data_IF_372823419105
#
_entry.id   IF_372823419105
#
_cell.length_a   1.000
_cell.length_b   1.000
_cell.length_c   1.000
_cell.angle_alpha   90.00
_cell.angle_beta   90.00
_cell.angle_gamma   90.00
#
_symmetry.space_group_name_H-M   'P 1'
#
loop_
_entity.id
_entity.type
_entity.pdbx_description
1 polymer ?
#
# COMPACT_ATOMS: atom_id res chain seq x y z
N UNK A 1 -30.21 -8.84 -5.35
CA UNK A 1 -29.11 -7.86 -4.80
C UNK A 1 -28.04 -7.99 -5.38
N UNK A 2 -26.90 -7.36 -5.77
CA UNK A 2 -25.78 -7.41 -6.29
C UNK A 2 -25.00 -8.18 -5.10
N UNK A 3 -24.19 -9.20 -5.87
CA UNK A 3 -23.03 -9.93 -5.16
C UNK A 3 -22.06 -9.27 -6.11
N UNK A 4 -20.86 -8.33 -5.14
CA UNK A 4 -19.83 -7.95 -5.50
C UNK A 4 -18.58 -9.56 -4.75
N UNK A 5 -18.11 -9.54 -5.33
CA UNK A 5 -16.51 -10.11 -4.88
C UNK A 5 -15.64 -9.47 -5.43
N UNK A 6 -14.71 -8.95 -4.51
CA UNK A 6 -13.54 -8.33 -4.32
C UNK A 6 -12.48 -8.87 -4.87
N UNK A 7 -11.57 -8.26 -5.28
CA UNK A 7 -10.24 -8.97 -5.75
C UNK A 7 -9.00 -7.94 -5.45
N UNK A 8 -8.33 -8.05 -4.20
CA UNK A 8 -7.10 -7.37 -4.07
C UNK A 8 -6.00 -8.00 -4.34
N UNK A 9 -5.39 -7.24 -5.62
CA UNK A 9 -4.12 -7.66 -6.10
C UNK A 9 -2.74 -7.38 -5.22
N UNK A 10 -2.48 -8.30 -4.73
CA UNK A 10 -1.14 -8.30 -3.62
C UNK A 10 0.32 -8.12 -4.23
N UNK A 11 0.15 -7.81 -5.63
CA UNK A 11 1.43 -7.82 -6.33
C UNK A 11 2.36 -8.77 -6.65
N UNK A 12 3.15 -8.61 -7.52
CA UNK A 12 4.09 -9.60 -7.78
C UNK A 12 5.28 -9.64 -6.86
N UNK A 13 6.57 -10.01 -7.08
CA UNK A 13 7.53 -10.19 -6.48
C UNK A 13 7.78 -8.96 -5.08
N UNK A 14 7.56 -7.80 -5.36
CA UNK A 14 7.64 -6.64 -4.56
C UNK A 14 9.13 -6.05 -4.45
N UNK A 15 9.73 -6.17 -5.88
CA UNK A 15 10.96 -5.26 -6.18
C UNK A 15 11.11 -4.11 -5.88
N UNK A 16 10.10 -3.68 -6.03
CA UNK A 16 9.92 -1.73 -6.34
C UNK A 16 9.98 -1.41 -4.47
N UNK A 17 9.75 -2.15 -3.62
CA UNK A 17 9.81 -1.72 -2.20
C UNK A 17 10.88 -2.90 -1.11
N UNK A 18 11.51 -3.48 -2.27
CA UNK A 18 12.78 -4.24 -1.52
C UNK A 18 13.71 -2.70 -1.01
N UNK A 19 14.32 -3.01 0.44
CA UNK A 19 14.37 -4.56 1.10
C UNK A 19 13.17 -4.47 2.03
N UNK A 20 12.04 -3.55 2.05
CA UNK A 20 11.07 -3.78 3.09
C UNK A 20 9.96 -4.92 2.55
N UNK A 21 10.20 -5.65 1.56
CA UNK A 21 9.69 -7.32 0.96
C UNK A 21 10.44 -8.08 1.17
N UNK A 22 11.83 -7.92 1.51
CA UNK A 22 12.48 -9.02 1.83
C UNK A 22 12.51 -10.53 2.52
N UNK A 23 11.36 -10.42 3.35
CA UNK A 23 10.95 -11.42 4.35
C UNK A 23 9.54 -11.42 4.70
N UNK A 24 8.92 -10.63 3.46
CA UNK A 24 7.04 -10.17 3.82
C UNK A 24 6.71 -9.71 2.41
N UNK A 25 5.40 -10.51 2.07
CA UNK A 25 4.23 -10.17 0.87
C UNK A 25 4.41 -8.61 0.77
N UNK A 26 4.43 -7.90 -0.12
CA UNK A 26 4.00 -6.62 -0.24
C UNK A 26 3.18 -6.00 0.24
N UNK A 27 1.83 -6.51 0.20
CA UNK A 27 0.59 -6.05 1.30
C UNK A 27 0.85 -6.22 2.80
N UNK A 28 1.73 -6.55 3.17
CA UNK A 28 1.76 -7.12 4.29
C UNK A 28 2.98 -6.16 5.24
N UNK A 29 3.58 -5.32 4.07
CA UNK A 29 4.59 -4.25 4.78
C UNK A 29 3.50 -3.09 5.58
N UNK A 30 4.25 -2.71 6.76
CA UNK A 30 3.46 -1.99 7.72
C UNK A 30 3.72 -0.26 7.37
N UNK A 31 2.42 0.43 7.35
CA UNK A 31 2.29 1.55 6.98
C UNK A 31 1.46 2.33 8.05
N UNK A 32 1.75 3.93 7.86
CA UNK A 32 0.96 4.57 9.33
C UNK A 32 1.10 4.31 10.64
N UNK A 33 2.48 3.23 11.05
CA UNK A 33 2.79 2.91 12.38
C UNK A 33 1.74 2.22 12.59
N UNK A 34 0.97 1.85 12.58
CA UNK A 34 -0.15 0.59 13.34
C UNK A 34 -0.51 0.01 12.03
N UNK A 35 -0.56 0.38 10.71
CA UNK A 35 -1.82 -0.57 9.89
C UNK A 35 -0.37 -1.20 8.79
N UNK A 36 -1.02 -1.90 7.99
CA UNK A 36 -0.49 -2.50 7.11
C UNK A 36 -1.18 -2.09 5.40
N UNK A 37 -0.40 -2.19 4.53
CA UNK A 37 -1.06 -1.37 3.25
C UNK A 37 -1.59 -2.28 2.70
N UNK A 38 -2.28 -3.43 2.92
CA UNK A 38 -3.44 -4.07 2.72
C UNK A 38 -4.40 -4.07 3.54
N UNK A 39 -4.71 -2.85 4.11
CA UNK A 39 -5.70 -2.74 5.07
C UNK A 39 -6.35 -1.72 4.56
N UNK A 40 -5.85 -0.89 3.47
CA UNK A 40 -6.79 -0.28 2.86
C UNK A 40 -7.55 -0.67 1.70
N UNK A 41 -7.55 -1.22 1.22
CA UNK A 41 -8.43 -1.64 0.11
C UNK A 41 -9.41 -3.14 0.49
N UNK A 42 -8.82 -3.44 1.79
CA UNK A 42 -9.65 -4.02 2.49
C UNK A 42 -10.71 -3.25 3.11
N UNK A 43 -10.46 -1.93 3.87
CA UNK A 43 -11.25 -1.60 4.72
C UNK A 43 -12.34 -0.72 4.11
N UNK A 44 -11.98 -0.41 2.65
CA UNK A 44 -12.83 0.40 1.45
C UNK A 44 -13.59 -0.63 0.93
N UNK A 45 -13.51 -1.72 0.85
CA UNK A 45 -14.67 -2.53 0.93
C UNK A 45 -15.86 -3.05 1.63
N UNK A 46 -15.08 -3.41 2.36
CA UNK A 46 -16.02 -3.04 3.71
C UNK A 46 -16.56 -2.09 4.17
N UNK A 47 -16.12 -1.20 4.20
CA UNK A 47 -17.30 0.19 4.19
C UNK A 47 -18.51 0.71 2.79
N UNK A 48 -17.78 -0.30 1.99
CA UNK A 48 -18.65 -0.29 1.06
C UNK A 48 -19.97 -1.14 0.90
N UNK A 49 -20.19 -1.74 1.57
CA UNK A 49 -20.40 -3.29 1.82
C UNK A 49 -20.29 -4.49 0.97
N UNK A 50 -18.69 -4.75 0.58
CA UNK A 50 -18.76 -5.56 -0.39
C UNK A 50 -17.89 -6.78 1.08
N UNK A 51 -18.20 -7.64 1.34
CA UNK A 51 -17.70 -8.49 2.73
C UNK A 51 -16.97 -9.65 1.62
N UNK A 52 -17.53 -9.85 0.70
CA UNK A 52 -16.27 -11.06 -0.41
C UNK A 52 -15.13 -10.71 -0.48
N UNK A 53 -13.94 -11.04 0.05
CA UNK A 53 -12.75 -10.69 -0.43
C UNK A 53 -11.95 -11.60 -0.57
N UNK A 54 -10.99 -11.64 -1.76
CA UNK A 54 -9.57 -12.75 -2.38
C UNK A 54 -9.01 -11.20 -2.18
N UNK A 55 -7.61 -12.26 -1.71
CA UNK A 55 -6.07 -11.52 -1.70
C UNK A 55 -5.09 -12.09 -2.60
N UNK A 56 -5.06 -11.85 -3.58
CA UNK A 56 -4.11 -12.86 -4.56
C UNK A 56 -2.62 -12.14 -4.15
N UNK A 57 -1.79 -12.95 -4.10
CA UNK A 57 -0.32 -13.11 -3.39
C UNK A 57 0.84 -14.28 -3.63
N UNK A 58 1.73 -13.82 -4.44
CA UNK A 58 2.95 -15.22 -4.77
C UNK A 58 3.55 -15.40 -3.17
N UNK A 59 4.25 -14.29 -2.93
CA UNK A 59 5.37 -14.21 -1.84
C UNK A 59 5.18 -14.31 -0.66
N UNK A 60 5.85 -14.88 0.30
CA UNK A 60 6.37 -14.68 1.93
C UNK A 60 5.00 -14.17 2.62
N UNK A 61 4.00 -15.30 2.31
CA UNK A 61 2.41 -15.03 3.01
C UNK A 61 2.24 -15.21 4.58
N UNK A 62 2.95 -15.88 5.13
CA UNK A 62 2.77 -16.36 6.27
C UNK A 62 2.53 -14.73 7.28
N UNK A 63 3.37 -13.95 7.22
CA UNK A 63 2.53 -12.50 8.03
C UNK A 63 1.44 -12.35 7.84
N UNK A 64 0.91 -12.31 5.96
CA UNK A 64 0.06 -11.66 5.89
C UNK A 64 -1.18 -12.78 6.30
N UNK A 65 -1.18 -13.78 6.25
CA UNK A 65 -2.36 -14.81 6.40
C UNK A 65 -2.79 -14.39 8.18
N UNK A 66 -1.95 -14.93 8.83
CA UNK A 66 -1.98 -14.48 10.25
C UNK A 66 -2.61 -12.96 10.78
N UNK A 67 -2.55 -11.62 10.00
CA UNK A 67 -3.20 -10.57 9.84
C UNK A 67 -4.19 -10.62 9.64
N UNK A 68 -4.37 -11.25 8.32
CA UNK A 68 -5.81 -11.03 8.16
C UNK A 68 -6.66 -11.98 8.58
N UNK A 69 -6.14 -13.13 8.93
CA UNK A 69 -7.00 -14.08 10.02
C UNK A 69 -7.73 -13.69 11.21
N UNK A 70 -6.73 -13.05 11.93
CA UNK A 70 -7.01 -12.11 13.29
C UNK A 70 -7.81 -10.83 13.01
N UNK A 71 -7.71 -10.27 11.95
CA UNK A 71 -8.22 -8.74 11.62
C UNK A 71 -9.67 -8.81 10.95
N UNK A 72 -10.15 -9.45 10.29
CA UNK A 72 -10.88 -9.40 9.64
C UNK A 72 -11.88 -10.68 9.44
N UNK A 73 -12.80 -10.51 10.78
CA UNK A 73 -13.14 -11.80 11.07
C UNK A 73 -14.64 -11.29 11.43
N UNK A 74 -15.84 -11.58 10.24
CA UNK A 74 -16.99 -11.30 9.69
C UNK A 74 -18.32 -12.15 10.94
N UNK A 75 -19.77 -12.07 11.00
CA UNK A 75 -20.66 -12.87 11.60
C UNK A 75 -20.53 -14.12 11.25
N UNK A 76 -21.30 -14.79 11.67
CA UNK A 76 -21.61 -16.43 11.52
C UNK A 76 -22.92 -16.13 10.29
N UNK A 77 -23.56 -15.05 10.74
CA UNK A 77 -24.97 -14.90 9.41
C UNK A 77 -24.93 -14.29 8.58
N UNK A 78 -23.57 -14.13 8.01
CA UNK A 78 -22.89 -13.12 7.18
C UNK A 78 -22.12 -14.16 6.04
N UNK A 79 -22.53 -14.03 4.89
CA UNK A 79 -21.92 -15.10 3.83
C UNK A 79 -20.15 -14.04 3.44
N UNK A 80 -19.31 -13.18 4.37
CA UNK A 80 -18.51 -12.41 4.45
C UNK A 80 -17.31 -13.54 4.82
N UNK A 81 -16.25 -12.89 3.86
CA UNK A 81 -14.85 -13.10 3.81
C UNK A 81 -13.88 -12.37 3.63
N UNK A 82 -13.02 -12.70 4.18
CA UNK A 82 -11.42 -12.44 3.59
C UNK A 82 -10.50 -13.33 3.79
N UNK A 83 -10.32 -13.89 2.40
CA UNK A 83 -9.36 -15.07 2.33
C UNK A 83 -8.09 -14.65 1.14
N UNK A 84 -6.54 -15.60 2.10
CA UNK A 84 -5.82 -15.06 0.84
C UNK A 84 -5.24 -16.08 0.02
N UNK A 85 -5.25 -15.92 -1.21
CA UNK A 85 -5.16 -17.00 -2.46
C UNK A 85 -3.58 -16.62 -2.64
N UNK A 86 -2.57 -17.96 -2.63
CA UNK A 86 -1.31 -18.21 -2.83
C UNK A 86 -1.56 -18.76 -4.12
N UNK A 87 -0.24 -18.22 -4.65
CA UNK A 87 0.00 -18.87 -6.55
C UNK A 87 0.23 -20.14 -5.98
N UNK A 88 -0.82 -21.23 -6.70
CA UNK A 88 -0.41 -22.95 -6.03
C UNK A 88 -0.11 -23.45 -7.18
N UNK A 89 0.87 -24.44 -6.99
CA UNK A 89 1.12 -25.18 -8.22
C UNK A 89 -0.30 -25.90 -8.25
N UNK A 90 -0.67 -25.99 -9.59
CA UNK A 90 -2.03 -27.45 -9.84
C UNK A 90 -1.12 -28.24 -10.62
N UNK A 91 -2.03 -29.43 -11.00
CA UNK A 91 -1.79 -30.59 -12.04
C UNK A 91 -1.52 -29.99 -13.52
N UNK A 92 -2.14 -28.93 -13.79
CA UNK A 92 -1.97 -28.26 -14.86
C UNK A 92 -0.94 -27.08 -14.76
N UNK A 93 -1.29 -26.08 -14.22
CA UNK A 93 -0.20 -24.96 -13.93
C UNK A 93 0.92 -25.20 -13.06
N UNK A 94 1.95 -24.92 -13.42
CA UNK A 94 3.56 -25.14 -12.67
C UNK A 94 4.44 -24.13 -12.20
N UNK A 95 3.55 -22.92 -13.11
CA UNK A 95 4.26 -21.67 -12.87
C UNK A 95 3.83 -20.71 -12.00
N UNK A 96 4.57 -19.20 -11.62
CA UNK A 96 3.86 -18.52 -10.75
C UNK A 96 3.00 -17.35 -11.61
N UNK A 97 2.10 -16.28 -11.23
CA UNK A 97 1.63 -15.72 -11.92
C UNK A 97 2.76 -14.61 -13.10
N UNK A 98 2.01 -15.04 -14.43
CA UNK A 98 3.24 -13.96 -15.21
C UNK A 98 2.25 -12.63 -15.21
N UNK A 99 1.00 -12.30 -14.85
CA UNK A 99 1.09 -10.68 -14.38
C UNK A 99 -0.74 -10.80 -14.13
N UNK A 100 -1.24 -9.54 -14.15
CA UNK A 100 -2.36 -9.51 -12.92
C UNK A 100 -3.78 -9.96 -13.16
N UNK A 101 -3.61 -10.12 -14.81
CA UNK A 101 -4.88 -11.23 -15.39
C UNK A 101 -4.75 -12.46 -14.99
N UNK A 102 -3.52 -13.10 -15.17
CA UNK A 102 -3.04 -14.65 -15.60
C UNK A 102 -3.54 -14.59 -13.88
N UNK A 103 -3.26 -13.85 -12.78
CA UNK A 103 -3.70 -14.46 -11.66
C UNK A 103 -4.88 -14.43 -11.44
N UNK A 104 -5.51 -13.53 -11.82
CA UNK A 104 -7.01 -13.16 -11.49
C UNK A 104 -7.81 -14.84 -12.01
N UNK A 105 -7.09 -15.08 -13.45
CA UNK A 105 -7.69 -16.30 -14.15
C UNK A 105 -7.39 -17.78 -13.66
N UNK A 106 -5.81 -17.67 -13.39
CA UNK A 106 -5.61 -18.54 -12.96
C UNK A 106 -6.90 -19.49 -11.42
N UNK A 107 -7.43 -18.34 -10.67
CA UNK A 107 -8.58 -18.38 -9.30
C UNK A 107 -9.47 -18.26 -9.83
N UNK A 108 -10.40 -18.60 -10.62
CA UNK A 108 -11.99 -18.14 -11.29
C UNK A 108 -12.31 -19.11 -10.86
N UNK A 109 -11.71 -20.19 -11.23
CA UNK A 109 -12.04 -21.47 -10.15
C UNK A 109 -12.85 -21.32 -8.67
N UNK A 110 -11.95 -20.35 -8.13
CA UNK A 110 -12.34 -20.48 -6.36
C UNK A 110 -13.49 -19.03 -6.25
N UNK A 111 -13.36 -18.51 -8.00
CA UNK A 111 -14.49 -17.52 -7.59
C UNK A 111 -15.96 -17.58 -7.95
N UNK A 112 -16.16 -18.54 -9.14
CA UNK A 112 -17.09 -18.70 -9.62
C UNK A 112 -18.31 -19.89 -8.81
N UNK A 113 -17.94 -20.24 -7.65
CA UNK A 113 -18.42 -21.04 -7.12
C UNK A 113 -19.20 -19.83 -5.57
N UNK A 114 -18.67 -18.55 -5.92
CA UNK A 114 -19.50 -17.21 -5.12
C UNK A 114 -20.42 -17.37 -5.71
N UNK A 115 -20.93 -17.16 -7.25
CA UNK A 115 -21.75 -16.69 -8.23
C UNK A 115 -22.09 -15.43 -8.12
N UNK A 116 -20.75 -14.61 -8.15
CA UNK A 116 -21.19 -13.28 -7.93
C UNK A 116 -21.46 -12.43 -9.54
N UNK A 117 -22.22 -11.67 -8.99
CA UNK A 117 -22.90 -10.51 -10.26
C UNK A 117 -21.86 -9.80 -11.10
N UNK A 118 -20.74 -8.89 -9.67
CA UNK A 118 -19.77 -8.45 -10.62
C UNK A 118 -18.35 -8.64 -9.66
N UNK A 119 -17.51 -8.54 -10.46
CA UNK A 119 -16.10 -8.17 -9.48
C UNK A 119 -15.50 -7.12 -9.96
N UNK A 120 -15.23 -6.79 -8.56
CA UNK A 120 -14.25 -5.86 -8.33
C UNK A 120 -13.38 -6.19 -8.16
N UNK A 121 -11.76 -5.13 -8.95
CA UNK A 121 -10.50 -5.39 -8.98
C UNK A 121 -10.23 -4.25 -7.95
N UNK A 122 -8.69 -4.45 -7.20
CA UNK A 122 -8.45 -3.22 -6.38
C UNK A 122 -7.02 -3.23 -6.47
N UNK A 123 -5.95 -2.25 -6.25
CA UNK A 123 -4.79 -2.81 -6.05
C UNK A 123 -4.50 -2.73 -4.57
N UNK A 124 -3.42 -3.75 -4.05
CA UNK A 124 -2.99 -4.12 -2.65
C UNK A 124 -1.79 -2.84 -2.55
N UNK A 125 -1.50 -1.98 -3.08
CA UNK A 125 -0.09 -1.24 -2.53
C UNK A 125 -0.83 0.26 -3.21
N UNK A 126 -1.90 1.38 -3.03
CA UNK A 126 -2.28 2.18 -3.22
C UNK A 126 -2.67 2.66 -1.49
N UNK A 127 -2.83 4.02 -1.50
CA UNK A 127 -3.06 5.00 -0.20
C UNK A 127 -4.25 6.03 -0.76
N UNK A 128 -5.57 5.73 -0.51
CA UNK A 128 -6.98 6.16 -1.01
C UNK A 128 -8.23 5.66 0.50
N UNK A 129 -9.37 7.12 -0.18
CA UNK A 129 -10.27 6.35 0.97
C UNK A 129 -11.38 6.82 -0.22
N UNK A 130 -12.28 5.67 -1.07
CA UNK A 130 -13.13 5.94 -1.72
C UNK A 130 -14.64 4.86 -1.50
N UNK A 131 -15.33 5.34 -1.90
CA UNK A 131 -16.85 5.27 -1.59
C UNK A 131 -17.12 3.99 -3.08
N UNK A 132 -16.36 2.33 -2.73
CA UNK A 132 -16.93 1.62 -3.80
C UNK A 132 -18.07 1.65 -4.14
N UNK A 133 -19.05 1.43 -3.44
CA UNK A 133 -20.64 1.70 -3.57
C UNK A 133 -20.82 2.19 -4.86
N UNK A 134 -20.55 3.80 -4.52
CA UNK A 134 -20.99 4.52 -5.42
C UNK A 134 -20.29 4.65 -6.77
N UNK A 135 -19.31 4.03 -6.96
CA UNK A 135 -18.68 3.41 -8.22
C UNK A 135 -19.18 2.48 -8.51
N UNK A 136 -19.79 1.51 -7.96
CA UNK A 136 -21.19 0.32 -8.89
C UNK A 136 -22.45 1.08 -9.02
N UNK A 137 -22.64 2.01 -8.02
CA UNK A 137 -23.70 2.62 -8.51
C UNK A 137 -23.96 3.50 -9.96
N UNK A 138 -22.51 4.18 -10.12
CA UNK A 138 -22.43 4.76 -11.41
C UNK A 138 -22.21 3.92 -12.80
N UNK A 139 -21.29 2.88 -12.07
CA UNK A 139 -20.99 1.29 -13.33
C UNK A 139 -22.62 1.17 -13.64
N UNK A 140 -23.56 1.05 -13.13
CA UNK A 140 -24.34 0.30 -13.48
C UNK A 140 -25.43 1.12 -13.87
N UNK A 141 -25.54 2.62 -13.65
CA UNK A 141 -26.25 4.03 -14.64
C UNK A 141 -25.34 4.12 -16.08
N UNK A 142 -24.60 3.66 -15.92
CA UNK A 142 -23.61 3.72 -17.43
C UNK A 142 -23.77 2.48 -18.45
N UNK A 143 -24.74 1.72 -17.81
CA UNK A 143 -24.98 0.57 -18.99
C UNK A 143 -23.84 -0.12 -19.21
N UNK A 144 -22.71 -0.04 -19.24
CA UNK A 144 -21.45 -0.55 -19.37
C UNK A 144 -21.32 -1.60 -18.71
N UNK A 145 -20.46 -2.50 -19.38
CA UNK A 145 -20.09 -4.06 -18.43
C UNK A 145 -18.75 -3.76 -17.63
N UNK A 146 -17.83 -2.59 -18.22
CA UNK A 146 -16.51 -2.70 -17.49
C UNK A 146 -16.87 -1.19 -17.20
N UNK A 147 -16.41 -0.45 -15.92
CA UNK A 147 -15.94 0.78 -15.07
C UNK A 147 -14.80 0.66 -14.98
N UNK A 148 -13.79 1.77 -15.24
CA UNK A 148 -12.52 1.69 -14.88
C UNK A 148 -12.57 3.05 -14.22
N UNK A 149 -11.95 3.19 -12.39
CA UNK A 149 -11.92 4.21 -11.81
C UNK A 149 -10.40 4.87 -12.17
N UNK A 150 -10.35 6.32 -12.40
CA UNK A 150 -9.36 7.17 -12.50
C UNK A 150 -9.23 8.48 -11.81
N UNK A 151 -8.03 8.96 -11.93
CA UNK A 151 -7.71 10.20 -11.12
C UNK A 151 -7.16 11.00 -12.31
N UNK A 152 -7.57 12.81 -11.76
CA UNK A 152 -6.35 13.36 -12.30
C UNK A 152 -4.92 13.60 -12.15
N UNK A 153 -4.08 13.47 -12.94
CA UNK A 153 -2.60 13.50 -12.81
C UNK A 153 -2.38 14.46 -13.73
N UNK A 154 -0.55 15.09 -13.41
CA UNK A 154 0.33 15.76 -13.56
C UNK A 154 0.58 15.18 -15.36
N UNK A 155 1.75 16.15 -15.78
CA UNK A 155 1.99 15.42 -17.12
C UNK A 155 3.36 14.41 -17.07
N UNK A 156 3.94 14.69 -15.90
CA UNK A 156 5.14 14.25 -15.52
C UNK A 156 4.71 12.80 -14.74
N UNK A 157 3.50 12.66 -13.68
CA UNK A 157 2.88 11.49 -13.19
C UNK A 157 2.34 10.45 -14.94
N UNK A 158 1.99 11.47 -15.26
CA UNK A 158 1.14 10.43 -16.33
C UNK A 158 2.23 8.93 -17.20
N UNK A 159 3.66 9.28 -17.40
CA UNK A 159 4.44 8.92 -17.78
C UNK A 159 4.02 7.16 -17.13
N UNK A 160 3.91 6.83 -16.06
CA UNK A 160 4.15 5.99 -14.62
C UNK A 160 2.69 5.17 -15.12
N UNK A 161 1.40 5.54 -15.41
CA UNK A 161 0.05 5.24 -15.29
C UNK A 161 -0.51 5.39 -16.58
N UNK A 162 -1.33 4.18 -16.72
CA UNK A 162 -2.32 4.01 -18.20
C UNK A 162 -3.51 5.26 -18.10
N UNK A 163 -3.06 6.38 -19.19
CA UNK A 163 -3.70 7.38 -19.40
C UNK A 163 -5.13 6.97 -20.45
N UNK A 164 -5.84 7.78 -20.20
CA UNK A 164 -7.76 7.43 -20.45
C UNK A 164 -8.17 8.96 -21.27
N UNK A 165 -8.57 8.40 -22.47
CA UNK A 165 -9.46 9.62 -23.12
C UNK A 165 -10.86 8.94 -23.13
N UNK A 166 -11.78 10.52 -22.70
CA UNK A 166 -12.88 10.64 -22.10
C UNK A 166 -14.18 11.05 -23.23
N UNK A 167 -14.89 10.83 -23.24
CA UNK A 167 -15.95 11.64 -24.48
C UNK A 167 -17.05 12.41 -22.67
N UNK A 168 -17.91 13.30 -23.27
CA UNK A 168 -18.99 14.29 -22.59
C UNK A 168 -19.84 13.39 -22.06
N UNK A 169 -20.00 11.99 -21.83
CA UNK A 169 -20.65 11.11 -20.99
C UNK A 169 -19.72 9.81 -20.11
N UNK A 170 -18.02 10.21 -20.10
CA UNK A 170 -17.85 9.65 -19.34
C UNK A 170 -17.04 8.45 -19.97
N UNK A 171 -17.26 8.18 -21.33
CA UNK A 171 -17.00 6.42 -22.02
C UNK A 171 -15.43 6.85 -22.33
N UNK A 172 -14.78 6.22 -22.36
CA UNK A 172 -13.37 5.58 -22.80
C UNK A 172 -13.62 5.71 -23.69
N UNK A 173 -12.60 6.16 -24.71
CA UNK A 173 -12.47 6.53 -26.20
C UNK A 173 -11.41 5.64 -26.36
N UNK A 174 -10.55 6.01 -25.78
CA UNK A 174 -8.87 5.43 -26.13
C UNK A 174 -8.28 4.94 -24.80
N UNK A 175 -7.23 4.27 -24.70
CA UNK A 175 -6.46 3.98 -23.38
C UNK A 175 -5.18 3.44 -23.77
N UNK A 176 -4.59 4.17 -23.26
CA UNK A 176 -2.61 3.96 -23.68
C UNK A 176 -2.08 3.99 -22.14
N UNK A 177 -1.03 2.86 -22.45
CA UNK A 177 -0.10 2.28 -21.13
C UNK A 177 1.02 3.12 -21.34
N UNK A 178 1.65 3.87 -20.13
CA UNK A 178 2.44 4.28 -19.80
C UNK A 178 3.08 4.94 -20.81
N UNK A 179 2.47 6.43 -21.45
CA UNK A 179 3.10 6.71 -22.78
C UNK A 179 4.64 7.46 -22.61
N UNK A 180 4.91 7.04 -20.83
CA UNK A 180 6.78 7.60 -20.97
C UNK A 180 6.58 9.29 -21.37
N UNK A 181 7.76 9.79 -21.23
CA UNK A 181 8.46 11.15 -21.03
C UNK A 181 8.16 11.99 -22.09
N UNK A 182 8.53 11.21 -23.48
CA UNK A 182 8.64 12.18 -24.16
C UNK A 182 7.36 11.90 -25.78
N UNK A 183 6.29 11.35 -25.22
CA UNK A 183 5.23 10.99 -26.22
C UNK A 183 3.99 12.16 -26.09
N UNK A 184 3.83 12.68 -27.41
CA UNK A 184 2.86 13.50 -26.95
C UNK A 184 1.54 12.90 -26.35
N UNK A 185 0.48 13.72 -25.27
CA UNK A 185 -0.67 12.53 -25.19
C UNK A 185 -1.80 14.08 -25.12
N UNK A 186 -1.31 15.39 -25.77
CA UNK A 186 -2.14 16.49 -25.58
C UNK A 186 -3.77 16.12 -26.16
N UNK A 187 -4.00 15.03 -26.98
CA UNK A 187 -5.41 15.04 -27.00
C UNK A 187 -5.67 13.73 -25.91
N UNK A 188 -5.44 13.21 -25.26
CA UNK A 188 -5.77 12.32 -23.65
C UNK A 188 -6.31 14.03 -22.67
N UNK A 189 -6.06 15.19 -22.71
CA UNK A 189 -6.19 16.06 -21.95
C UNK A 189 -8.36 16.03 -21.78
N UNK A 190 -8.38 16.34 -20.15
CA UNK A 190 -9.44 15.99 -20.33
C UNK A 190 -10.57 17.30 -20.56
N UNK A 191 -11.93 16.58 -21.17
CA UNK A 191 -12.65 17.61 -21.62
C UNK A 191 -12.84 19.13 -21.18
N UNK A 192 -12.89 20.47 -21.49
CA UNK A 192 -12.91 21.56 -20.64
C UNK A 192 -14.49 21.31 -19.91
N UNK A 193 -15.09 20.94 -20.26
CA UNK A 193 -16.28 20.81 -19.76
C UNK A 193 -16.64 19.78 -18.80
N UNK A 194 -15.70 19.01 -18.69
CA UNK A 194 -15.31 17.78 -17.13
C UNK A 194 -14.46 18.71 -16.42
N UNK A 195 -13.84 19.75 -16.52
CA UNK A 195 -12.60 19.83 -16.07
C UNK A 195 -12.87 21.13 -14.87
N UNK A 196 -14.75 20.84 -14.67
CA UNK A 196 -15.64 21.88 -13.21
C UNK A 196 -14.51 21.94 -11.72
N UNK A 197 -13.92 23.13 -11.23
CA UNK A 197 -13.28 23.74 -10.35
C UNK A 197 -12.40 22.31 -9.34
N UNK A 198 -11.97 21.41 -10.65
CA UNK A 198 -11.10 20.97 -9.79
C UNK A 198 -9.20 21.54 -9.70
N UNK A 199 -8.74 21.34 -8.64
CA UNK A 199 -7.12 21.93 -8.00
C UNK A 199 -6.49 22.20 -8.93
N UNK A 200 -6.98 23.20 -10.18
CA UNK A 200 -6.03 22.71 -11.26
C UNK A 200 -4.44 23.64 -11.18
N UNK A 201 -3.98 22.84 -10.28
CA UNK A 201 -2.41 22.75 -10.53
C UNK A 201 -1.82 21.93 -11.51
N UNK A 202 -2.28 21.56 -12.88
CA UNK A 202 -1.36 21.33 -14.08
C UNK A 202 -1.67 20.18 -13.99
N UNK A 203 -3.11 19.35 -13.47
CA UNK A 203 -3.32 17.78 -13.59
C UNK A 203 -4.40 17.55 -14.74
N UNK A 204 -4.03 17.96 -15.88
CA UNK A 204 -4.29 17.98 -16.63
C UNK A 204 -5.12 16.49 -17.72
N UNK A 205 -4.51 15.54 -17.00
CA UNK A 205 -4.83 14.08 -17.87
C UNK A 205 -5.84 13.21 -16.72
N UNK A 206 -6.42 12.20 -17.03
CA UNK A 206 -7.02 11.33 -16.21
C UNK A 206 -6.31 9.82 -16.60
N UNK A 207 -5.23 9.26 -15.09
CA UNK A 207 -5.21 8.21 -14.87
C UNK A 207 -6.00 7.30 -14.60
N UNK A 208 -5.98 5.96 -15.18
CA UNK A 208 -6.56 4.90 -14.65
C UNK A 208 -5.70 4.65 -13.36
N UNK A 209 -6.37 4.07 -12.18
CA UNK A 209 -6.15 4.18 -10.64
C UNK A 209 -5.65 2.35 -10.62
N UNK A 210 -6.08 1.18 -11.82
CA UNK A 210 -5.96 0.05 -11.46
C UNK A 210 -6.85 -0.48 -10.43
N UNK A 211 -8.30 0.42 -10.50
CA UNK A 211 -9.79 -0.07 -9.58
C UNK A 211 -10.65 -0.28 -10.94
N UNK A 212 -11.35 -1.59 -11.09
CA UNK A 212 -12.16 -2.10 -11.85
C UNK A 212 -13.13 -2.71 -11.17
N UNK A 213 -14.61 -2.50 -12.08
CA UNK A 213 -15.44 -3.00 -11.90
C UNK A 213 -15.95 -3.70 -13.34
N UNK A 214 -16.06 -5.39 -12.96
CA UNK A 214 -16.80 -5.96 -14.36
C UNK A 214 -18.03 -6.77 -14.10
N UNK A 215 -19.01 -6.54 -14.80
CA UNK A 215 -19.99 -7.42 -14.74
C UNK A 215 -19.59 -8.77 -14.97
N UNK A 216 -20.01 -10.05 -14.56
CA UNK A 216 -19.63 -11.12 -14.01
C UNK A 216 -19.03 -12.03 -15.60
N UNK A 217 -19.66 -11.75 -16.38
CA UNK A 217 -20.36 -12.34 -17.53
C UNK A 217 -18.87 -12.11 -18.65
N UNK A 218 -18.40 -10.25 -18.13
CA UNK A 218 -17.53 -9.85 -19.42
C UNK A 218 -15.87 -10.45 -18.83
N UNK A 219 -16.00 -10.23 -17.21
CA UNK A 219 -14.76 -10.64 -16.57
C UNK A 219 -14.67 -12.09 -16.98
N UNK A 220 -15.66 -13.29 -17.23
CA UNK A 220 -15.19 -14.34 -17.31
C UNK A 220 -14.52 -14.64 -18.62
N UNK A 221 -15.79 -14.10 -19.68
CA UNK A 221 -14.99 -14.56 -20.94
C UNK A 221 -14.10 -13.56 -21.81
N UNK A 222 -13.85 -12.45 -20.88
CA UNK A 222 -12.15 -11.73 -21.08
C UNK A 222 -11.34 -12.50 -20.71
N UNK A 223 -11.45 -13.35 -20.19
CA UNK A 223 -10.27 -14.24 -19.54
C UNK A 223 -9.77 -15.58 -20.21
N UNK A 224 -10.45 -15.50 -20.80
CA UNK A 224 -10.37 -17.10 -21.57
C UNK A 224 -9.84 -17.30 -22.57
N UNK A 225 -8.97 -15.92 -22.96
CA UNK A 225 -7.71 -15.46 -23.73
C UNK A 225 -6.47 -15.82 -22.99
N UNK A 226 -5.27 -15.80 -23.62
CA UNK A 226 -4.26 -15.68 -23.14
C UNK A 226 -3.35 -14.29 -22.30
N UNK A 227 -3.85 -13.14 -22.37
CA UNK A 227 -3.87 -12.23 -21.99
C UNK A 227 -3.46 -11.80 -20.42
N UNK A 228 -2.18 -11.21 -20.20
CA UNK A 228 -1.12 -11.45 -18.93
C UNK A 228 -1.68 -10.29 -18.08
N UNK A 229 -2.14 -9.49 -19.00
CA UNK A 229 -2.09 -7.99 -17.88
C UNK A 229 -3.22 -7.21 -18.05
N UNK A 230 -4.03 -6.87 -17.01
CA UNK A 230 -5.05 -6.33 -17.34
C UNK A 230 -5.00 -4.72 -18.01
N UNK A 231 -3.93 -3.97 -18.11
CA UNK A 231 -3.91 -2.53 -17.89
C UNK A 231 -3.22 -2.54 -19.59
N UNK A 232 -2.68 -3.83 -19.90
CA UNK A 232 -1.43 -3.64 -21.49
C UNK A 232 -2.63 -4.21 -22.57
N UNK A 233 -3.35 -5.46 -21.90
CA UNK A 233 -3.69 -6.61 -23.14
C UNK A 233 -5.40 -6.40 -22.51
N UNK A 234 -5.81 -7.03 -21.43
CA UNK A 234 -7.34 -6.99 -21.43
C UNK A 234 -8.06 -5.75 -21.69
N UNK A 235 -7.84 -4.83 -20.52
CA UNK A 235 -8.85 -3.36 -20.99
C UNK A 235 -8.67 -3.10 -22.53
N UNK A 236 -7.90 -2.94 -23.17
CA UNK A 236 -7.36 -2.38 -25.04
C UNK A 236 -8.33 -3.88 -25.47
N UNK A 237 -8.16 -4.94 -25.14
CA UNK A 237 -9.47 -6.13 -25.65
C UNK A 237 -10.55 -5.56 -26.20
N UNK A 238 -10.95 -5.30 -24.75
CA UNK A 238 -12.41 -5.16 -24.24
C UNK A 238 -13.01 -3.40 -25.05
N UNK A 239 -12.15 -2.30 -25.18
CA UNK A 239 -12.47 -1.04 -25.64
C UNK A 239 -12.42 -1.81 -27.02
N UNK A 240 -12.21 -2.20 -27.72
CA UNK A 240 -12.24 -2.76 -28.99
C UNK A 240 -13.60 -3.24 -29.71
N UNK A 241 -13.95 -3.88 -28.37
CA UNK A 241 -15.40 -5.11 -28.45
C UNK A 241 -16.21 -3.79 -28.83
N UNK A 242 -16.29 -2.91 -27.15
CA UNK A 242 -17.80 -2.74 -26.48
C UNK A 242 -16.97 -1.13 -25.76
N UNK A 243 -18.18 -0.36 -24.95
CA UNK A 243 -17.90 0.78 -24.61
C UNK A 243 -17.42 0.31 -22.84
N UNK A 244 -16.75 1.15 -22.86
CA UNK A 244 -16.23 1.47 -21.13
C UNK A 244 -16.52 2.47 -20.90
N UNK A 245 -16.81 2.24 -19.00
CA UNK A 245 -17.14 3.42 -18.28
C UNK A 245 -15.55 4.28 -17.39
N UNK A 246 -15.92 5.26 -17.59
CA UNK A 246 -14.79 6.20 -16.74
C UNK A 246 -15.80 6.29 -15.18
N UNK A 247 -14.92 6.24 -14.22
CA UNK A 247 -15.67 7.00 -13.16
C UNK A 247 -14.13 7.41 -12.81
N UNK A 248 -14.91 8.90 -12.14
CA UNK A 248 -13.49 9.77 -11.70
C UNK A 248 -13.48 9.96 -10.33
N UNK A 249 -12.62 9.92 -9.91
CA UNK A 249 -12.04 10.16 -8.84
C UNK A 249 -11.87 10.95 -8.30
N UNK A 250 -11.84 12.06 -7.12
CA UNK A 250 -11.74 13.65 -6.78
C UNK A 250 -10.99 13.32 -5.53
N UNK A 251 -11.09 12.10 -4.95
CA UNK A 251 -10.24 11.77 -3.19
C UNK A 251 -8.36 12.47 -3.82
N UNK A 252 -8.01 11.93 -2.37
CA UNK A 252 -6.42 11.76 -2.10
C UNK A 252 -5.92 10.15 -3.02
N UNK A 253 -5.18 10.01 -3.70
CA UNK A 253 -4.29 8.81 -4.18
C UNK A 253 -3.30 8.86 -4.58
N UNK A 254 -2.60 8.09 -4.31
CA UNK A 254 -1.00 7.91 -4.00
C UNK A 254 -0.58 6.44 -4.05
N UNK A 255 0.32 6.54 -5.12
CA UNK A 255 1.14 4.67 -5.39
C UNK A 255 2.18 5.03 -4.55
N UNK A 256 2.01 3.95 -3.44
CA UNK A 256 3.03 3.45 -2.15
C UNK A 256 3.64 2.51 -2.73
N UNK A 257 4.06 2.11 -4.21
CA UNK A 257 4.83 1.36 -4.85
C UNK A 257 6.48 1.21 -4.64
N UNK A 258 6.80 2.63 -4.32
CA UNK A 258 7.96 2.64 -4.55
C UNK A 258 8.59 3.20 -2.76
N UNK A 259 10.29 2.88 -2.30
CA UNK A 259 10.87 3.48 -1.59
C UNK A 259 10.78 4.87 -0.96
N UNK A 260 10.79 5.91 -1.99
CA UNK A 260 10.74 6.90 -1.62
C UNK A 260 9.18 7.77 -1.42
N UNK A 261 8.20 6.97 -2.65
CA UNK A 261 6.72 7.53 -2.42
C UNK A 261 6.09 7.02 -1.65
N UNK A 262 6.64 5.75 -0.96
CA UNK A 262 6.03 5.49 0.49
C UNK A 262 6.80 5.63 1.77
N UNK A 263 7.98 6.37 1.71
CA UNK A 263 8.34 6.99 2.86
C UNK A 263 7.66 8.08 2.81
N UNK A 264 7.52 9.46 1.72
CA UNK A 264 6.75 10.55 1.84
C UNK A 264 5.45 10.38 2.24
N UNK A 265 4.89 9.66 1.75
CA UNK A 265 3.30 9.00 2.10
C UNK A 265 3.35 9.03 3.66
N UNK A 266 4.18 8.48 4.84
CA UNK A 266 4.00 7.84 5.63
C UNK A 266 4.64 9.47 6.40
N UNK A 267 5.55 10.11 6.06
CA UNK A 267 5.92 11.13 6.86
C UNK A 267 4.84 12.43 6.40
N UNK A 268 3.82 12.44 5.38
CA UNK A 268 2.95 13.49 5.26
C UNK A 268 1.65 13.05 6.44
N UNK A 269 1.59 12.32 6.69
CA UNK A 269 0.66 11.87 7.93
C UNK A 269 0.50 12.36 9.21
N UNK A 270 2.15 13.13 9.39
CA UNK A 270 2.26 13.95 11.06
C UNK A 270 2.56 15.39 10.43
N UNK A 271 1.53 15.88 8.81
CA UNK A 271 1.76 17.14 8.72
C UNK A 271 0.59 17.74 9.75
N UNK A 272 -0.17 18.94 9.66
CA UNK A 272 -0.88 19.35 10.81
C UNK A 272 -1.51 19.36 10.16
N UNK A 273 -2.17 19.04 8.39
CA UNK A 273 -3.85 19.26 7.35
C UNK A 273 -3.04 18.11 6.67
N UNK A 274 -2.77 16.48 6.83
CA UNK A 274 -2.29 15.28 5.51
C UNK A 274 -3.42 15.46 4.86
N UNK A 275 -2.92 15.10 3.25
CA UNK A 275 -4.26 15.20 2.24
C UNK A 275 -4.58 13.82 2.47
N UNK A 276 -3.77 12.68 3.15
CA UNK A 276 -4.81 11.72 3.66
C UNK A 276 -4.40 11.43 5.29
N UNK A 277 -5.97 10.54 5.67
CA UNK A 277 -6.14 10.90 6.79
C UNK A 277 -7.08 9.80 7.46
N UNK A 278 -6.59 8.97 8.75
CA UNK A 278 -6.88 7.55 9.54
C UNK A 278 -8.04 8.36 10.36
N UNK A 279 -8.34 9.46 10.79
CA UNK A 279 -9.03 10.15 11.60
C UNK A 279 -10.75 10.45 10.92
N UNK A 280 -10.79 9.62 10.29
CA UNK A 280 -12.71 9.77 9.85
C UNK A 280 -13.26 8.60 10.18
N UNK A 281 -14.20 8.69 11.26
CA UNK A 281 -15.38 7.92 11.44
C UNK A 281 -16.43 7.27 11.31
N UNK A 282 -16.51 7.45 9.37
CA UNK A 282 -17.73 7.24 8.88
C UNK A 282 -17.17 5.94 7.47
N UNK A 283 -15.56 6.14 7.09
CA UNK A 283 -14.94 5.24 6.45
C UNK A 283 -13.51 5.23 6.89
N UNK A 284 -13.46 4.31 8.33
CA UNK A 284 -12.47 4.06 9.23
C UNK A 284 -11.74 3.33 8.33
N UNK A 285 -10.75 3.25 8.53
CA UNK A 285 -9.53 2.22 7.91
C UNK A 285 -9.15 1.31 9.37
N UNK A 286 -9.60 0.13 9.05
CA UNK A 286 -9.50 -0.86 9.81
C UNK A 286 -8.38 -1.64 10.46
N UNK A 287 -8.14 -2.58 11.52
CA UNK A 287 -6.29 -3.19 11.52
C UNK A 287 -6.59 -3.80 12.75
N UNK A 288 -5.74 -4.71 12.67
CA UNK A 288 -5.88 -5.83 13.94
C UNK A 288 -5.50 -5.22 15.40
N UNK A 289 -6.34 -5.18 15.63
CA UNK A 289 -6.58 -4.97 17.52
C UNK A 289 -5.93 -5.54 17.79
N UNK A 290 -4.90 -5.31 18.66
CA UNK A 290 -3.79 -5.68 19.88
C UNK A 290 -3.79 -6.30 20.87
N UNK A 291 -4.28 -4.84 21.70
CA UNK A 291 -4.88 -4.93 22.78
C UNK A 291 -3.35 -4.43 23.66
N UNK A 292 -2.69 -3.30 22.98
CA UNK A 292 -1.47 -3.13 23.09
C UNK A 292 -1.82 -1.55 24.34
N UNK A 293 -0.88 -1.69 25.22
CA UNK A 293 -1.19 -0.75 26.34
C UNK A 293 -0.84 0.58 25.44
N UNK A 294 -1.46 2.05 26.46
CA UNK A 294 -1.10 3.29 25.71
C UNK A 294 0.24 3.41 25.97
N UNK A 295 1.10 4.25 24.77
CA UNK A 295 2.54 4.63 24.68
C UNK A 295 2.87 5.41 26.23
N UNK A 296 4.20 5.01 26.53
CA UNK A 296 4.18 5.31 27.85
C UNK A 296 5.86 6.63 27.73
N UNK A 297 5.53 7.85 27.50
CA UNK A 297 6.49 9.17 27.43
C UNK A 297 6.78 9.65 28.51
N UNK A 298 8.36 9.39 28.33
CA UNK A 298 8.86 10.44 29.38
C UNK A 298 10.00 11.16 29.02
N UNK A 299 10.04 12.46 29.70
CA UNK A 299 10.32 13.87 29.09
C UNK A 299 10.70 13.95 27.96
N UNK A 300 9.92 13.34 26.96
CA UNK A 300 10.11 13.65 25.79
C UNK A 300 9.77 14.54 24.99
N UNK A 301 10.20 15.51 23.57
CA UNK A 301 9.93 16.23 22.59
C UNK A 301 9.23 15.88 21.97
N UNK A 302 7.80 16.11 21.45
CA UNK A 302 7.49 16.02 19.76
C UNK A 302 6.64 16.95 19.07
N UNK A 303 7.38 16.80 17.56
CA UNK A 303 7.20 17.80 16.88
C UNK A 303 6.70 17.61 15.77
N UNK A 304 5.45 17.96 15.14
CA UNK A 304 5.15 16.51 13.81
C UNK A 304 5.56 15.41 14.14
N UNK A 305 4.60 14.95 14.96
CA UNK A 305 5.16 12.93 15.40
C UNK A 305 4.16 12.45 15.60
N UNK A 306 3.75 11.25 14.95
CA UNK A 306 2.50 10.61 15.31
C UNK A 306 3.27 8.96 16.21
N UNK A 307 2.79 8.52 17.62
CA UNK A 307 2.78 7.41 17.89
C UNK A 307 1.91 6.59 18.31
N UNK A 308 2.61 5.08 17.79
CA UNK A 308 0.97 4.34 17.85
C UNK A 308 1.08 3.42 19.10
N UNK A 309 0.37 2.66 19.64
CA UNK A 309 0.31 2.11 20.53
C UNK A 309 1.66 1.45 21.18
N UNK A 310 1.60 1.08 22.77
CA UNK A 310 2.84 0.04 23.58
C UNK A 310 4.14 0.46 23.08
N UNK A 311 4.31 2.19 22.47
CA UNK A 311 5.72 3.08 23.17
C UNK A 311 6.22 2.95 24.18
N UNK A 312 7.40 2.98 24.46
CA UNK A 312 8.36 3.52 25.44
C UNK A 312 9.20 4.49 25.09
N UNK A 313 9.04 5.58 25.35
CA UNK A 313 9.89 6.53 24.60
C UNK A 313 10.31 7.28 25.80
N UNK A 314 11.85 7.20 26.06
CA UNK A 314 12.42 7.94 27.42
C UNK A 314 13.21 9.17 26.63
N UNK A 315 13.37 10.52 27.14
CA UNK A 315 13.88 11.61 27.26
C UNK A 315 14.97 11.76 25.59
N UNK A 316 13.67 11.74 24.38
CA UNK A 316 14.15 11.97 23.28
C UNK A 316 13.76 12.87 22.82
N UNK A 317 13.83 13.43 21.58
CA UNK A 317 13.59 14.61 20.31
C UNK A 317 13.21 13.93 19.57
N UNK A 318 11.92 14.06 18.67
CA UNK A 318 11.46 13.59 17.76
C UNK A 318 10.41 14.27 16.82
N UNK A 319 11.37 15.00 15.57
CA UNK A 319 10.61 15.80 14.75
C UNK A 319 10.18 14.99 13.56
N UNK A 320 9.18 15.33 12.75
CA UNK A 320 8.68 15.20 11.57
C UNK A 320 9.02 13.08 11.50
N UNK A 321 8.27 12.38 12.22
CA UNK A 321 8.57 11.28 12.27
C UNK A 321 7.28 10.54 13.02
N UNK A 322 7.50 8.99 12.50
CA UNK A 322 6.09 8.03 12.83
C UNK A 322 6.93 7.12 13.83
N UNK A 323 6.34 6.50 15.16
CA UNK A 323 7.03 5.68 16.16
C UNK A 323 5.85 4.57 16.24
N UNK A 324 6.24 3.75 15.12
CA UNK A 324 4.93 2.61 15.31
C UNK A 324 4.87 1.70 16.12
N UNK A 325 4.16 0.83 16.12
CA UNK A 325 3.99 -0.20 17.17
C UNK A 325 5.32 -0.45 18.61
N UNK A 326 5.05 -0.54 19.81
CA UNK A 326 5.90 -1.37 20.45
C UNK A 326 7.34 -0.76 20.19
N UNK A 327 7.45 0.42 19.35
CA UNK A 327 8.83 1.04 19.25
C UNK A 327 9.46 1.43 20.71
N UNK A 328 10.80 0.98 21.67
CA UNK A 328 11.50 1.50 22.26
C UNK A 328 12.79 2.53 21.91
N UNK A 329 12.80 3.33 22.49
CA UNK A 329 13.55 4.74 21.84
C UNK A 329 14.15 5.02 23.23
N UNK A 330 15.62 4.91 23.62
CA UNK A 330 16.32 4.91 25.06
C UNK A 330 16.65 6.30 24.83
N UNK A 331 17.11 6.96 25.82
CA UNK A 331 17.56 8.20 26.53
C UNK A 331 18.44 8.73 25.60
N UNK A 332 18.25 10.11 25.22
CA UNK A 332 19.06 11.06 24.43
C UNK A 332 19.23 11.11 22.67
N UNK A 333 18.10 10.02 22.37
CA UNK A 333 17.58 9.61 20.59
C UNK A 333 17.14 10.78 20.26
N UNK A 334 17.51 11.25 18.82
CA UNK A 334 17.08 12.08 17.91
C UNK A 334 16.40 11.82 16.62
N UNK A 335 15.56 12.08 16.29
CA UNK A 335 14.71 11.17 15.35
C UNK A 335 13.87 12.45 14.47
N UNK A 336 14.57 12.77 13.13
CA UNK A 336 14.27 13.56 12.26
C UNK A 336 14.07 13.05 10.75
N UNK A 337 12.30 13.31 10.44
CA UNK A 337 12.04 12.65 9.27
C UNK A 337 12.45 10.76 9.32
N UNK A 338 11.40 10.10 10.28
CA UNK A 338 12.17 9.23 10.42
C UNK A 338 10.83 8.08 10.43
N UNK A 339 10.71 6.99 9.83
CA UNK A 339 9.59 6.25 9.46
C UNK A 339 10.12 4.95 10.49
N UNK A 340 9.74 5.14 11.90
CA UNK A 340 9.52 3.86 12.61
C UNK A 340 8.42 2.66 12.66
N UNK A 341 8.55 1.36 11.95
CA UNK A 341 7.83 0.35 11.62
C UNK A 341 7.52 -0.46 13.00
N UNK A 342 7.98 -0.53 14.02
CA UNK A 342 7.85 -0.67 15.41
C UNK A 342 8.86 -1.94 15.49
N UNK A 343 7.73 -2.61 16.68
CA UNK A 343 8.35 -4.19 16.61
C UNK A 343 7.14 -5.36 16.68
N UNK A 344 7.20 -6.40 16.75
CA UNK A 344 6.39 -7.65 16.75
C UNK A 344 6.25 -7.99 17.72
N UNK A 345 6.80 -7.98 18.56
CA UNK A 345 6.99 -8.66 20.62
C UNK A 345 7.83 -7.51 21.38
N UNK A 346 7.79 -7.57 22.51
CA UNK A 346 8.59 -6.75 23.37
C UNK A 346 9.54 -7.71 23.86
N UNK A 347 10.68 -7.38 24.03
CA UNK A 347 12.12 -8.42 24.66
C UNK A 347 11.69 -8.36 26.36
N UNK A 348 11.98 -9.51 26.91
CA UNK A 348 11.85 -10.32 28.08
C UNK A 348 13.23 -9.88 28.41
N UNK A 349 12.89 -9.21 30.01
CA UNK A 349 14.51 -9.06 30.72
C UNK A 349 15.60 -10.18 30.31
N UNK A 350 15.18 -11.70 30.24
CA UNK A 350 16.29 -12.43 29.86
C UNK A 350 17.01 -12.67 29.00
N UNK A 351 15.94 -11.98 27.70
CA UNK A 351 16.53 -12.08 26.17
C UNK A 351 17.36 -10.46 26.50
N UNK A 352 16.99 -9.31 26.97
CA UNK A 352 17.95 -8.41 27.13
C UNK A 352 18.94 -8.48 27.88
N UNK A 353 18.96 -9.06 28.32
CA UNK A 353 20.26 -9.76 29.11
C UNK A 353 21.81 -10.45 28.49
N UNK A 354 20.81 -11.50 27.61
CA UNK A 354 21.59 -12.59 26.66
C UNK A 354 22.07 -11.19 25.65
N UNK A 355 21.03 -10.75 25.14
CA UNK A 355 21.88 -9.49 24.15
C UNK A 355 22.91 -9.00 24.42
N UNK A 356 23.06 -7.98 26.19
CA UNK A 356 23.91 -7.71 26.84
C UNK A 356 25.68 -9.05 26.83
N UNK A 357 25.30 -9.69 26.91
CA UNK A 357 25.90 -10.93 27.21
C UNK A 357 26.89 -11.55 25.84
N UNK A 358 25.59 -11.08 24.91
CA UNK A 358 26.66 -11.27 23.27
C UNK A 358 26.79 -9.83 22.52
N UNK A 359 26.94 -8.42 23.43
CA UNK A 359 27.13 -7.76 22.94
C UNK A 359 26.53 -6.79 21.60
N UNK A 360 25.08 -7.38 21.70
CA UNK A 360 23.99 -7.13 20.86
C UNK A 360 22.98 -6.63 21.35
N UNK A 361 23.00 -5.30 20.62
CA UNK A 361 21.72 -4.20 20.81
C UNK A 361 20.25 -5.01 21.07
N UNK A 362 19.29 -4.46 22.01
CA UNK A 362 18.28 -4.78 22.11
C UNK A 362 17.37 -3.87 20.79
N UNK A 363 15.90 -4.70 21.10
CA UNK A 363 15.00 -4.11 19.71
C UNK A 363 14.94 -2.43 20.11
N UNK A 364 15.02 -2.05 18.98
CA UNK A 364 14.55 -0.18 19.23
C UNK A 364 15.96 0.83 19.06
N UNK A 365 15.53 1.60 19.58
CA UNK A 365 16.65 2.84 19.00
C UNK A 365 17.45 2.95 20.25
N UNK A 366 18.96 2.87 19.72
CA UNK A 366 19.81 2.85 21.27
C UNK A 366 20.05 4.11 21.74
N UNK A 367 20.68 4.38 22.93
CA UNK A 367 20.86 5.51 23.41
C UNK A 367 21.70 6.56 22.82
N UNK A 368 21.68 8.36 22.71
CA UNK A 368 21.98 9.01 22.18
C UNK A 368 22.02 8.69 20.58
N UNK A 369 21.31 8.01 20.21
CA UNK A 369 21.52 7.77 18.45
C UNK A 369 20.43 9.08 17.96
N UNK A 370 21.29 9.58 16.60
CA UNK A 370 20.73 10.41 16.16
C UNK A 370 20.38 10.14 14.55
N UNK A 371 19.17 10.12 14.16
CA UNK A 371 18.65 9.85 12.59
C UNK A 371 17.95 10.47 12.27
N UNK A 372 18.33 10.41 10.99
CA UNK A 372 17.99 11.67 9.93
C UNK A 372 17.24 10.51 8.40
N UNK A 373 16.06 11.06 8.13
CA UNK A 373 15.65 10.68 6.90
C UNK A 373 15.77 9.12 6.52
N UNK A 374 15.18 8.28 7.63
CA UNK A 374 15.27 6.91 7.54
C UNK A 374 14.42 5.98 7.62
N UNK A 375 13.82 4.74 6.60
CA UNK A 375 12.68 3.83 7.26
C UNK A 375 13.45 2.85 7.81
N UNK A 376 13.06 2.61 9.13
CA UNK A 376 13.53 1.67 10.77
C UNK A 376 12.45 0.29 10.23
N UNK A 377 12.65 -0.58 9.57
CA UNK A 377 11.89 -1.92 9.66
C UNK A 377 11.38 -2.44 10.97
N UNK A 378 10.81 -3.48 10.68
CA UNK A 378 10.27 -4.10 12.04
C UNK A 378 11.46 -4.72 13.08
N UNK A 379 11.51 -5.01 14.04
CA UNK A 379 12.35 -5.57 14.88
C UNK A 379 13.90 -5.30 14.99
N UNK A 380 14.23 -3.88 13.87
CA UNK A 380 15.82 -3.74 14.16
C UNK A 380 16.03 -2.87 15.23
N UNK A 381 17.56 -3.41 15.08
CA UNK A 381 18.17 -3.18 17.00
C UNK A 381 19.07 -2.16 16.49
N UNK A 382 19.11 -1.02 16.87
CA UNK A 382 20.34 -0.10 16.63
C UNK A 382 21.06 0.61 18.13
N UNK A 383 21.88 0.03 18.40
CA UNK A 383 23.28 0.45 18.66
C UNK A 383 23.14 2.04 19.70
N UNK A 384 23.81 2.14 20.75
CA UNK A 384 24.13 3.53 21.61
C UNK A 384 24.79 4.41 20.09
N UNK A 385 24.68 5.43 20.13
CA UNK A 385 25.57 6.37 19.32
C UNK A 385 26.00 6.57 18.21
N UNK A 386 24.48 5.83 17.42
CA UNK A 386 24.58 5.86 15.94
C UNK A 386 24.13 7.20 15.11
N UNK A 387 24.87 7.39 14.16
CA UNK A 387 24.57 8.79 13.50
C UNK A 387 24.40 8.44 12.00
N UNK A 388 22.81 8.17 11.95
CA UNK A 388 22.24 8.09 10.62
C UNK A 388 21.83 8.79 9.72
N UNK A 389 22.50 9.39 8.55
CA UNK A 389 21.67 9.96 7.73
C UNK A 389 21.98 11.58 8.22
N UNK A 390 22.88 11.89 8.69
CA UNK A 390 23.07 13.06 9.81
C UNK A 390 23.51 14.15 8.91
N UNK A 391 24.71 13.70 7.67
CA UNK A 391 25.53 14.84 6.84
C UNK A 391 24.50 14.89 5.59
N UNK A 392 25.34 15.84 4.72
CA UNK A 392 24.83 16.29 3.75
C UNK A 392 25.29 15.22 2.58
N UNK A 393 26.12 13.96 2.59
CA UNK A 393 27.00 13.63 1.60
C UNK A 393 25.81 12.89 0.87
N UNK A 394 26.10 13.21 -1.17
CA UNK A 394 25.03 12.48 -1.64
C UNK A 394 25.51 10.47 -1.02
N UNK A 395 24.49 9.74 -1.18
CA UNK A 395 24.50 8.75 -1.33
C UNK A 395 23.56 7.78 -2.33
N UNK A 396 24.64 7.08 -2.64
CA UNK A 396 24.55 6.13 -4.32
C UNK A 396 23.22 5.04 -3.95
N UNK A 397 22.36 4.43 -4.45
CA UNK A 397 21.41 3.71 -4.19
C UNK A 397 22.22 2.04 -3.78
N UNK A 398 22.12 1.44 -3.03
CA UNK A 398 22.91 0.09 -2.73
C UNK A 398 22.83 -0.45 -1.52
N UNK A 399 23.38 -2.06 -1.45
CA UNK A 399 23.01 -2.42 -0.14
C UNK A 399 24.46 -2.40 0.11
N UNK A 400 24.78 -2.37 1.76
CA UNK A 400 25.39 -2.17 2.41
C UNK A 400 25.62 -3.07 3.55
N UNK A 401 25.30 -4.44 3.40
CA UNK A 401 25.55 -4.99 4.59
C UNK A 401 24.12 -5.05 5.07
N UNK A 402 24.08 -4.02 6.24
CA UNK A 402 23.18 -4.20 7.55
C UNK A 402 22.04 -2.82 7.35
N UNK A 403 21.95 -2.20 5.99
CA UNK A 403 21.21 -1.35 5.33
C UNK A 403 21.37 -1.02 4.06
N UNK A 404 20.32 -0.72 3.63
CA UNK A 404 19.85 0.01 2.21
C UNK A 404 19.78 1.10 1.93
N UNK A 405 20.28 1.61 0.73
CA UNK A 405 20.27 3.12 0.15
C UNK A 405 18.75 2.77 -0.85
N UNK A 406 17.67 3.39 -1.36
CA UNK A 406 16.76 3.16 -2.28
C UNK A 406 16.06 4.28 -2.51
N UNK A 407 16.08 4.64 -3.99
CA UNK A 407 15.60 6.28 -4.06
C UNK A 407 16.04 7.19 -3.10
N UNK A 408 17.38 7.01 -2.97
CA UNK A 408 17.70 8.72 -1.74
C UNK A 408 17.38 8.51 -0.13
N UNK A 409 16.83 6.98 -0.04
CA UNK A 409 16.22 6.72 1.33
C UNK A 409 17.00 5.79 2.26
N UNK A 410 17.59 5.88 3.88
CA UNK A 410 18.25 4.89 4.25
C UNK A 410 16.82 3.78 4.83
N UNK A 411 17.25 3.15 4.54
CA UNK A 411 16.18 1.46 4.80
C UNK A 411 17.14 0.61 6.14
N UNK A 412 16.81 0.66 7.05
CA UNK A 412 17.29 -0.37 7.56
C UNK A 412 16.41 -1.77 8.35
N UNK A 413 16.53 -2.70 7.21
CA UNK A 413 16.00 -4.02 7.28
C UNK A 413 15.42 -4.65 8.35
N UNK A 414 14.25 -5.48 8.36
CA UNK A 414 13.82 -6.21 9.42
C UNK A 414 14.82 -7.21 10.32
N UNK A 415 14.67 -7.08 11.55
CA UNK A 415 15.45 -7.33 12.13
C UNK A 415 17.05 -6.94 11.81
N UNK A 416 17.50 -6.13 11.53
CA UNK A 416 19.02 -5.57 11.34
C UNK A 416 19.36 -5.29 12.48
N UNK A 417 20.92 -5.41 13.03
CA UNK A 417 21.60 -5.51 13.52
C UNK A 417 22.60 -4.07 13.23
N UNK A 418 22.44 -2.78 14.06
CA UNK A 418 23.32 -1.49 13.46
C UNK A 418 24.26 -1.65 15.39
N UNK A 419 25.61 -1.56 14.77
CA UNK A 419 26.25 -1.78 15.58
C UNK A 419 26.46 -0.34 16.49
N UNK A 420 26.40 -0.01 17.67
CA UNK A 420 27.08 0.92 18.82
C UNK A 420 28.12 1.48 17.72
N UNK A 421 28.13 3.13 18.01
CA UNK A 421 28.53 4.24 17.27
C UNK A 421 28.42 4.19 15.69
N UNK A 422 27.65 3.30 14.90
CA UNK A 422 27.53 3.23 13.24
C UNK A 422 27.31 4.64 12.69
N UNK A 423 27.84 5.09 11.35
CA UNK A 423 27.77 6.13 10.57
C UNK A 423 27.11 5.84 9.28
N UNK A 424 26.20 6.58 9.14
CA UNK A 424 25.71 6.16 7.66
C UNK A 424 25.27 7.46 6.81
#
# INVERSE_FOLDING_TARGET
MDKVLSIVLGGGKGTRLYPLTKDRAKPAVPFGGRYRIVDIPISNCINSGFKQIYILTQFNSASLHLHVARTYIFDNFSDGFVEVLAAEQTLTHTGWYEGTADAVRKNLMHFRPQHPSHYLIVSGDQLYRMDLADMLQKHKESGCALTIACTTVSREDASDFGITKIDSASKILEFMEKPGPVKDISDFKIPKELRKDRRSGGKDFLASMGIYIFDAALMESALDGDENDFGKEVIPSILAKQQVNAYTFDGYWEDIGTIRSFYEANLNLCDIAPEFNFYDEHMPIYTHRRNLPASKLNYCTLNKALSADGCIITNASISNSIVGIRTIIETGASLDGVVCMGADYYETEEQKLANEAAGRPNIGIGSGSIIKGAIIDKNARLGSNCRIGIDERPRSDGEFGNYYIVDGVIVIPKNAIIPSGTIV
#
